data_IF_946478043908
#
_entry.id   IF_946478043908
#
_cell.length_a   1.000
_cell.length_b   1.000
_cell.length_c   1.000
_cell.angle_alpha   90.00
_cell.angle_beta   90.00
_cell.angle_gamma   90.00
#
_symmetry.space_group_name_H-M   'P 1'
#
loop_
_entity.id
_entity.type
_entity.pdbx_description
1 polymer ?
#
# COMPACT_ATOMS: atom_id res chain seq x y z
N UNK A 1 -5.76 5.79 22.78
CA UNK A 1 -6.33 6.43 20.79
C UNK A 1 -5.50 7.51 20.34
N UNK A 2 -5.33 8.60 21.73
CA UNK A 2 -4.46 9.79 21.56
C UNK A 2 -3.15 9.93 21.75
N UNK A 3 -2.51 9.15 22.20
CA UNK A 3 -1.23 8.97 22.59
C UNK A 3 -0.59 8.42 21.45
N UNK A 4 -1.51 7.34 20.57
CA UNK A 4 -0.95 6.42 19.62
C UNK A 4 -0.71 7.19 18.36
N UNK A 5 -1.68 7.99 18.41
CA UNK A 5 -1.64 9.31 16.90
C UNK A 5 -0.56 10.39 17.32
N UNK A 6 -0.40 10.86 18.39
CA UNK A 6 0.53 11.78 19.22
C UNK A 6 1.90 10.87 18.69
N UNK A 7 2.28 9.99 18.82
CA UNK A 7 3.46 9.33 18.67
C UNK A 7 3.91 9.71 17.29
N UNK A 8 2.76 8.97 16.59
CA UNK A 8 3.18 9.17 14.76
C UNK A 8 3.45 10.58 14.31
N UNK A 9 2.32 11.36 15.01
CA UNK A 9 2.29 12.78 14.80
C UNK A 9 3.92 13.77 15.07
N UNK A 10 4.55 12.98 15.82
CA UNK A 10 6.07 13.25 16.32
C UNK A 10 6.80 12.78 15.83
N UNK A 11 6.84 12.32 14.43
CA UNK A 11 7.77 11.70 13.92
C UNK A 11 8.00 10.32 13.81
N UNK A 12 7.22 9.43 14.87
CA UNK A 12 7.47 8.00 15.31
C UNK A 12 6.89 7.26 14.09
N UNK A 13 7.83 5.46 13.70
CA UNK A 13 7.59 5.08 12.46
C UNK A 13 8.31 3.83 13.05
N UNK A 14 6.99 2.81 12.21
CA UNK A 14 7.38 1.52 12.81
C UNK A 14 7.46 0.66 11.39
N UNK A 15 8.25 -0.21 11.17
CA UNK A 15 8.69 -1.41 9.72
C UNK A 15 8.20 -2.94 10.31
N UNK A 16 7.30 -3.25 9.74
CA UNK A 16 6.43 -4.59 9.86
C UNK A 16 7.10 -5.15 8.79
N UNK A 17 8.09 -6.35 8.59
CA UNK A 17 8.35 -7.23 7.58
C UNK A 17 7.31 -8.20 7.59
N UNK A 18 6.62 -8.44 6.27
CA UNK A 18 5.43 -9.73 5.99
C UNK A 18 5.65 -11.26 5.90
N UNK A 19 7.09 -10.96 6.55
CA UNK A 19 7.89 -12.86 7.23
C UNK A 19 8.13 -12.21 8.67
N UNK A 20 7.99 -11.47 9.43
CA UNK A 20 8.36 -11.34 10.83
C UNK A 20 7.44 -12.05 11.73
N UNK A 21 8.58 -13.26 12.34
CA UNK A 21 7.78 -13.86 13.54
C UNK A 21 6.55 -12.55 14.58
N UNK A 22 5.70 -13.97 15.09
CA UNK A 22 4.59 -12.84 16.18
C UNK A 22 5.77 -12.21 17.09
N UNK A 23 6.88 -12.91 17.82
CA UNK A 23 7.70 -12.45 18.58
C UNK A 23 8.26 -11.40 18.23
N UNK A 24 9.09 -11.14 17.22
CA UNK A 24 9.79 -10.08 16.45
C UNK A 24 8.49 -8.59 16.44
N UNK A 25 7.29 -8.88 15.72
CA UNK A 25 6.58 -7.69 15.35
C UNK A 25 6.12 -7.35 16.95
N UNK A 26 5.97 -8.30 17.91
CA UNK A 26 5.17 -7.71 19.24
C UNK A 26 6.39 -6.83 19.71
N UNK A 27 8.08 -7.34 19.69
CA UNK A 27 8.29 -6.52 20.00
C UNK A 27 8.73 -5.19 19.42
N UNK A 28 8.86 -4.92 18.11
CA UNK A 28 8.75 -3.47 17.13
C UNK A 28 7.55 -3.17 18.31
N UNK A 29 5.95 -3.60 17.86
CA UNK A 29 4.77 -3.25 18.37
C UNK A 29 4.97 -2.16 20.15
N UNK A 30 5.95 -2.77 20.78
CA UNK A 30 6.01 -2.68 22.33
C UNK A 30 6.69 -0.83 22.19
N UNK A 31 7.21 -0.58 20.73
CA UNK A 31 8.09 1.16 20.78
C UNK A 31 6.68 2.26 20.64
N UNK A 32 5.51 1.36 20.20
CA UNK A 32 4.66 2.41 20.36
C UNK A 32 3.93 2.93 21.86
N UNK A 33 3.96 3.77 21.82
CA UNK A 33 3.58 4.65 22.94
C UNK A 33 1.78 4.56 23.18
N UNK A 34 1.23 3.77 24.44
CA UNK A 34 -0.09 3.87 24.75
C UNK A 34 -0.67 2.66 24.35
N UNK A 35 -0.02 2.32 22.82
CA UNK A 35 -0.66 1.05 22.33
C UNK A 35 -0.81 -0.35 22.91
N UNK A 36 -0.11 -0.59 23.48
CA UNK A 36 -0.33 -2.31 24.40
C UNK A 36 -1.56 -1.87 25.49
N UNK A 37 -1.60 -0.30 26.03
CA UNK A 37 -2.46 -0.56 26.70
C UNK A 37 -3.99 -0.72 26.19
N UNK A 38 -4.11 -0.34 25.20
CA UNK A 38 -5.17 -0.34 24.80
C UNK A 38 -6.14 -1.66 24.20
N UNK A 39 -5.09 -2.44 23.91
CA UNK A 39 -5.57 -3.72 24.11
C UNK A 39 -6.39 -4.49 24.90
N UNK A 40 -6.46 -3.91 26.11
CA UNK A 40 -7.18 -4.59 27.14
C UNK A 40 -8.45 -4.40 26.84
N UNK A 41 -8.90 -3.53 25.58
CA UNK A 41 -10.52 -3.21 25.53
C UNK A 41 -11.04 -4.28 24.07
N UNK A 42 -10.03 -5.02 23.96
CA UNK A 42 -10.38 -6.28 22.87
C UNK A 42 -10.08 -7.39 24.13
N UNK A 43 -9.65 -7.37 25.10
CA UNK A 43 -9.58 -8.39 25.86
C UNK A 43 -8.47 -9.29 25.74
N UNK A 44 -7.65 -8.22 25.56
CA UNK A 44 -5.74 -9.13 25.29
C UNK A 44 -5.03 -7.97 25.91
N UNK A 45 -4.64 -8.95 26.84
CA UNK A 45 -3.27 -8.57 27.97
C UNK A 45 -1.75 -9.22 27.75
N UNK A 46 -1.02 -8.82 29.02
CA UNK A 46 0.23 -9.12 28.08
C UNK A 46 0.59 -11.05 29.05
N UNK A 47 -0.26 -11.34 29.47
CA UNK A 47 0.02 -12.90 29.56
C UNK A 47 -0.86 -13.92 28.11
N UNK A 48 -1.56 -12.99 27.15
CA UNK A 48 -1.73 -13.87 25.87
C UNK A 48 -0.73 -14.05 25.32
N UNK A 49 -0.88 -15.05 23.88
CA UNK A 49 0.06 -15.64 22.90
C UNK A 49 0.21 -14.22 22.28
N UNK A 50 1.95 -14.10 22.00
CA UNK A 50 2.17 -13.18 20.94
C UNK A 50 1.49 -12.87 19.56
N UNK A 51 1.07 -14.31 18.93
CA UNK A 51 0.31 -13.92 17.97
C UNK A 51 -1.43 -13.09 18.14
N UNK A 52 -2.07 -13.13 19.15
CA UNK A 52 -3.40 -12.92 19.53
C UNK A 52 -2.46 -11.48 20.10
N UNK A 53 -1.56 -10.73 20.63
CA UNK A 53 -1.01 -9.60 20.92
C UNK A 53 -0.97 -8.59 19.62
N UNK A 54 0.09 -9.22 18.85
CA UNK A 54 0.20 -8.59 17.31
C UNK A 54 -1.10 -8.54 16.62
N UNK A 55 -2.14 -9.17 16.81
CA UNK A 55 -3.18 -9.26 15.84
C UNK A 55 -3.98 -8.10 16.38
N UNK A 56 -4.06 -8.00 17.92
CA UNK A 56 -4.71 -6.78 18.23
C UNK A 56 -4.28 -5.88 17.95
N UNK A 57 -2.92 -5.80 17.85
CA UNK A 57 -2.53 -4.27 17.67
C UNK A 57 -2.73 -3.99 16.16
N UNK A 58 -2.34 -4.52 15.72
CA UNK A 58 -2.31 -4.49 14.37
C UNK A 58 -3.96 -4.18 13.58
N UNK A 59 -4.88 -4.97 14.67
CA UNK A 59 -6.56 -4.50 14.11
C UNK A 59 -6.53 -2.74 14.53
N UNK A 60 -6.04 -2.40 16.07
CA UNK A 60 -5.78 -0.75 16.08
C UNK A 60 -5.12 -0.05 15.13
N UNK A 61 -4.34 0.05 15.25
CA UNK A 61 -3.24 0.54 13.80
C UNK A 61 -4.27 0.63 12.32
N UNK A 62 -4.92 -0.58 12.14
CA UNK A 62 -5.63 -0.45 10.98
C UNK A 62 -6.64 0.47 11.00
N UNK A 63 -7.81 0.13 12.20
CA UNK A 63 -8.82 1.17 12.41
C UNK A 63 -7.95 2.34 12.48
N UNK A 64 -7.31 3.21 13.25
CA UNK A 64 -7.21 4.22 12.83
C UNK A 64 -6.58 4.88 12.02
N UNK A 65 -5.56 4.03 11.12
CA UNK A 65 -5.69 4.01 9.28
C UNK A 65 -6.77 4.85 8.69
N UNK A 66 -7.43 3.80 8.94
CA UNK A 66 -9.06 3.83 8.35
C UNK A 66 -9.55 4.89 8.43
N UNK A 67 -9.63 5.68 9.75
CA UNK A 67 -9.82 6.78 10.51
C UNK A 67 -9.29 7.86 9.47
N UNK A 68 -7.71 7.64 8.98
CA UNK A 68 -7.34 9.30 8.59
C UNK A 68 -6.69 9.25 9.79
N UNK A 69 -6.36 8.68 10.90
CA UNK A 69 -5.20 9.37 12.06
C UNK A 69 -3.71 8.86 12.25
N UNK A 70 -3.70 7.82 11.29
CA UNK A 70 -2.19 7.85 10.84
C UNK A 70 -2.01 7.49 10.05
N UNK A 71 -0.52 7.22 8.96
CA UNK A 71 -0.39 6.91 8.07
C UNK A 71 0.15 5.49 8.07
N UNK A 72 -0.15 5.17 6.23
CA UNK A 72 0.63 3.22 6.48
C UNK A 72 1.65 3.67 4.84
N UNK A 73 2.54 3.31 5.21
CA UNK A 73 3.18 3.21 3.94
C UNK A 73 3.22 1.84 3.45
N UNK A 74 2.65 1.38 2.24
CA UNK A 74 2.91 -0.33 1.74
C UNK A 74 3.92 -0.50 0.60
N UNK A 75 5.28 0.19 1.01
CA UNK A 75 5.94 0.15 -0.41
C UNK A 75 6.03 -1.56 -0.86
N UNK A 76 5.08 -1.89 -1.72
CA UNK A 76 4.94 -2.92 -2.78
C UNK A 76 4.99 -2.32 -4.09
N UNK A 77 6.05 -2.07 -4.08
CA UNK A 77 7.06 -1.64 -5.75
C UNK A 77 6.73 -3.07 -6.46
N UNK A 78 5.38 -3.31 -7.50
CA UNK A 78 5.47 -3.68 -8.19
C UNK A 78 6.26 -3.20 -9.66
N UNK A 79 7.13 -3.70 -10.59
CA UNK A 79 7.58 -3.60 -11.33
C UNK A 79 7.21 -4.31 -12.62
N UNK A 80 6.43 -3.56 -13.38
CA UNK A 80 5.56 -4.07 -14.58
C UNK A 80 6.92 -4.88 -15.23
N UNK A 81 6.43 -6.71 -15.39
CA UNK A 81 7.29 -7.57 -16.10
C UNK A 81 8.12 -6.35 -17.20
N UNK A 82 9.21 -6.86 -18.02
CA UNK A 82 9.23 -5.85 -19.42
C UNK A 82 8.41 -6.44 -19.96
N UNK A 83 7.92 -5.17 -21.01
CA UNK A 83 7.35 -5.41 -22.09
C UNK A 83 7.79 -5.63 -22.89
N UNK A 84 7.26 -7.00 -23.75
CA UNK A 84 8.47 -7.16 -24.84
C UNK A 84 8.26 -6.58 -25.57
N UNK A 85 9.28 -6.68 -26.37
CA UNK A 85 9.48 -5.16 -27.50
C UNK A 85 8.86 -5.39 -28.42
N UNK A 86 7.84 -4.50 -28.51
CA UNK A 86 6.76 -3.98 -29.85
C UNK A 86 7.33 -4.35 -31.11
N UNK A 87 7.50 -5.61 -32.05
CA UNK A 87 8.06 -5.42 -33.24
C UNK A 87 7.35 -3.67 -34.04
N UNK A 88 8.17 -3.43 -34.82
CA UNK A 88 8.14 -2.14 -35.79
C UNK A 88 6.96 -2.33 -36.21
N UNK A 89 5.96 -2.10 -36.11
CA UNK A 89 4.69 -1.92 -37.65
C UNK A 89 5.37 -1.06 -38.86
N UNK A 90 5.15 -1.64 -39.61
CA UNK A 90 6.09 -1.00 -41.08
C UNK A 90 5.26 0.50 -41.73
N UNK A 91 5.42 1.23 -41.78
CA UNK A 91 4.89 2.67 -42.25
C UNK A 91 3.79 2.17 -43.41
N UNK A 92 2.54 2.42 -43.41
CA UNK A 92 1.43 2.80 -44.31
C UNK A 92 1.98 3.32 -45.20
N UNK A 93 2.19 2.91 -46.49
CA UNK A 93 2.38 3.80 -47.47
C UNK A 93 0.92 4.34 -48.43
N UNK A 94 0.95 5.26 -47.90
CA UNK A 94 -0.54 6.28 -48.54
C UNK A 94 -0.53 6.32 -50.08
N UNK A 95 -1.03 5.52 -50.29
CA UNK A 95 -1.56 5.20 -51.65
C UNK A 95 -2.37 6.17 -52.05
N UNK A 96 -1.86 7.22 -52.72
CA UNK A 96 -2.89 8.38 -53.29
C UNK A 96 -3.63 8.03 -54.40
N UNK A 97 -5.09 8.09 -54.46
CA UNK A 97 -5.92 7.71 -55.51
C UNK A 97 -5.28 9.02 -56.44
N UNK A 98 -5.76 8.26 -58.06
CA UNK A 98 -5.52 8.82 -59.41
C UNK A 98 -6.66 9.84 -59.53
N UNK A 99 -6.19 11.26 -59.82
CA UNK A 99 -6.74 12.29 -60.26
C UNK A 99 -7.79 12.26 -61.27
N UNK A 100 -9.00 12.77 -61.63
CA UNK A 100 -9.89 12.58 -62.67
C UNK A 100 -10.36 13.61 -62.94
N UNK A 101 -9.85 13.85 -64.41
CA UNK A 101 -10.22 15.09 -64.64
C UNK A 101 -11.75 15.44 -65.03
N UNK A 102 -12.47 16.72 -64.53
CA UNK A 102 -13.82 16.57 -64.68
C UNK A 102 -14.61 17.27 -66.28
N UNK A 103 -15.14 16.32 -66.78
CA UNK A 103 -15.52 16.32 -68.21
C UNK A 103 -16.90 17.70 -68.30
N UNK A 104 -16.46 18.61 -69.24
CA UNK A 104 -17.24 19.96 -69.53
C UNK A 104 -18.71 19.23 -70.29
N UNK A 105 -19.88 20.12 -69.66
CA UNK A 105 -20.80 19.66 -70.08
C UNK A 105 -21.55 20.24 -71.73
N UNK A 106 -22.11 19.24 -72.47
CA UNK A 106 -22.39 20.14 -73.67
C UNK A 106 -23.62 18.79 -74.33
#
# INVERSE_FOLDING_TARGET
>A
MQQIVQWFDLGGEIQLADTAGAGEALKALHSIQGLMEKLTKLNVGPKDTAELQVSAAEFVLEGLHAHKRIGRNEERVFSAGEKQPRHPEKPFEREEPPYRPRRSFN
#
